data_IF_937769623676
#
_entry.id   IF_937769623676
#
_cell.length_a   1.000
_cell.length_b   1.000
_cell.length_c   1.000
_cell.angle_alpha   90.00
_cell.angle_beta   90.00
_cell.angle_gamma   90.00
#
_symmetry.space_group_name_H-M   'P 1'
#
loop_
_entity.id
_entity.type
_entity.pdbx_description
1 polymer ?
#
# COMPACT_ATOMS: atom_id res chain seq x y z
N UNK A 1 2.36 -8.96 1.00
CA UNK A 1 2.11 -8.56 2.16
C UNK A 1 0.97 -9.56 3.06
N UNK A 2 1.04 -8.50 4.16
CA UNK A 2 0.08 -9.28 5.59
C UNK A 2 -0.06 -8.13 6.61
N UNK A 3 -1.54 -8.33 7.05
CA UNK A 3 -2.00 -7.21 7.32
C UNK A 3 -2.17 -8.14 9.08
N UNK A 4 -2.16 -7.81 9.75
CA UNK A 4 -1.88 -8.89 10.93
C UNK A 4 -2.34 -7.53 12.18
N UNK A 5 -3.35 -7.67 13.32
CA UNK A 5 -3.73 -7.42 14.25
C UNK A 5 -5.22 -7.81 15.26
N UNK A 6 -5.59 -7.33 16.13
CA UNK A 6 -7.00 -7.50 16.70
C UNK A 6 -7.75 -5.87 16.39
N UNK A 7 -9.29 -6.94 16.39
CA UNK A 7 -10.28 -5.78 16.61
C UNK A 7 -11.14 -5.90 17.68
N UNK A 8 -12.13 -5.21 18.20
CA UNK A 8 -13.13 -4.75 19.09
C UNK A 8 -14.03 -4.02 17.91
N UNK A 9 -15.75 -4.73 18.73
CA UNK A 9 -16.75 -4.35 18.63
C UNK A 9 -16.89 -5.02 17.05
N UNK A 10 -18.15 -4.31 16.27
CA UNK A 10 -19.03 -5.04 15.27
C UNK A 10 -19.43 -3.65 13.94
N UNK A 11 -19.15 -3.59 12.95
CA UNK A 11 -19.92 -2.37 11.77
C UNK A 11 -19.01 -1.53 12.03
N UNK A 12 -19.86 -0.32 12.11
CA UNK A 12 -19.18 0.79 12.29
C UNK A 12 -18.56 1.04 13.34
N UNK A 13 -18.50 0.27 14.33
CA UNK A 13 -18.16 0.84 15.83
C UNK A 13 -16.89 -0.06 16.21
N UNK A 14 -16.30 -1.19 14.93
CA UNK A 14 -15.14 -1.33 14.91
C UNK A 14 -13.55 -1.01 14.86
N UNK A 15 -12.85 -1.05 16.31
CA UNK A 15 -11.63 -0.48 16.34
C UNK A 15 -10.68 -1.53 16.14
N UNK A 16 -9.61 -1.13 15.30
CA UNK A 16 -8.45 -1.93 15.13
C UNK A 16 -7.52 -2.15 15.64
N UNK A 17 -6.44 -2.66 16.24
CA UNK A 17 -5.41 -2.61 17.26
C UNK A 17 -4.43 -3.43 16.45
N UNK A 18 -3.18 -2.94 16.42
CA UNK A 18 -1.81 -3.16 15.50
C UNK A 18 -1.10 -5.04 16.34
N UNK A 19 -0.53 -5.09 15.50
CA UNK A 19 -0.07 -6.27 16.17
C UNK A 19 0.75 -6.16 17.38
N UNK A 20 0.85 -6.91 18.69
CA UNK A 20 1.74 -6.85 19.83
C UNK A 20 3.36 -6.16 19.62
N UNK A 21 3.82 -7.31 18.41
CA UNK A 21 5.20 -7.14 17.91
C UNK A 21 5.78 -6.07 17.16
N UNK A 22 4.43 -5.08 16.60
CA UNK A 22 4.91 -3.61 16.18
C UNK A 22 4.87 -4.36 14.54
N UNK A 23 4.33 -5.61 13.99
CA UNK A 23 4.78 -5.50 12.39
C UNK A 23 3.35 -6.01 12.19
N UNK A 24 2.48 -4.64 12.08
CA UNK A 24 1.01 -4.85 12.00
C UNK A 24 0.85 -4.74 10.39
N UNK A 25 1.89 -3.81 9.52
CA UNK A 25 1.72 -4.45 8.05
C UNK A 25 2.89 -4.64 7.47
N UNK A 26 2.96 -5.92 7.05
CA UNK A 26 4.40 -6.91 6.58
C UNK A 26 5.08 -5.56 5.60
N UNK A 27 6.95 -5.28 5.68
CA UNK A 27 7.12 -4.91 4.76
C UNK A 27 7.35 -5.85 3.78
N UNK A 28 6.95 -6.01 2.72
CA UNK A 28 7.51 -6.81 1.67
C UNK A 28 7.82 -5.68 0.33
N UNK A 29 8.87 -5.66 0.16
CA UNK A 29 9.04 -5.39 -1.34
C UNK A 29 9.06 -5.94 -2.33
N UNK A 30 8.29 -5.15 -3.34
CA UNK A 30 7.82 -5.32 -4.84
C UNK A 30 8.74 -4.84 -5.58
N UNK A 31 9.11 -5.49 -6.88
CA UNK A 31 9.61 -4.45 -8.07
C UNK A 31 8.80 -3.87 -8.78
N UNK A 32 8.91 -2.50 -8.96
CA UNK A 32 8.35 -1.65 -9.81
C UNK A 32 8.90 -2.17 -11.17
N UNK A 33 7.77 -2.46 -11.87
CA UNK A 33 8.05 -2.81 -13.56
C UNK A 33 8.39 -1.71 -14.53
N UNK A 34 9.52 -1.98 -14.87
CA UNK A 34 10.42 -0.75 -15.70
C UNK A 34 11.40 0.20 -14.81
N UNK A 35 11.18 -0.24 -13.77
CA UNK A 35 11.89 0.60 -12.56
C UNK A 35 12.16 2.29 -13.33
N UNK A 36 13.40 2.80 -13.41
CA UNK A 36 14.26 3.71 -13.77
C UNK A 36 14.39 2.88 -15.27
N UNK A 37 14.50 2.05 -16.13
CA UNK A 37 15.16 1.67 -16.98
C UNK A 37 14.90 2.28 -18.70
N UNK A 38 15.62 3.10 -19.03
CA UNK A 38 14.76 4.22 -20.46
C UNK A 38 14.97 5.73 -20.17
N UNK A 39 14.69 5.99 -18.49
CA UNK A 39 14.80 7.27 -18.73
C UNK A 39 16.25 7.73 -18.55
N UNK A 40 16.04 9.28 -19.11
CA UNK A 40 17.07 10.25 -19.05
C UNK A 40 16.95 11.23 -18.36
N UNK A 41 17.94 11.64 -17.76
CA UNK A 41 17.99 13.07 -17.32
C UNK A 41 17.19 14.29 -17.92
N UNK A 42 16.50 14.97 -17.50
CA UNK A 42 15.16 16.40 -18.14
C UNK A 42 16.41 17.20 -18.65
N UNK A 43 16.03 17.36 -19.64
CA UNK A 43 16.71 18.56 -20.10
C UNK A 43 17.18 20.10 -19.34
N UNK A 44 16.01 20.49 -18.57
CA UNK A 44 16.02 21.56 -17.50
C UNK A 44 16.74 21.33 -16.75
N UNK A 45 17.54 20.26 -16.11
CA UNK A 45 18.36 20.06 -15.27
C UNK A 45 19.28 20.48 -15.83
N UNK A 46 20.55 20.76 -14.49
CA UNK A 46 21.75 21.46 -14.82
C UNK A 46 22.30 20.54 -15.29
N UNK A 47 23.36 20.43 -16.36
CA UNK A 47 24.52 19.82 -17.12
C UNK A 47 25.03 18.53 -16.70
N UNK A 48 25.42 19.29 -15.43
CA UNK A 48 26.37 18.26 -14.77
C UNK A 48 25.05 17.10 -13.69
N UNK A 49 24.64 17.66 -13.18
CA UNK A 49 23.85 16.50 -12.94
C UNK A 49 23.07 15.55 -13.85
N UNK A 50 22.49 16.51 -15.13
CA UNK A 50 22.40 15.24 -16.13
C UNK A 50 23.30 14.24 -16.57
N UNK A 51 24.47 14.94 -16.44
CA UNK A 51 25.78 13.60 -17.65
C UNK A 51 26.20 12.60 -15.95
N UNK A 52 25.70 13.36 -14.40
CA UNK A 52 26.08 12.26 -13.49
C UNK A 52 24.50 11.29 -13.63
N UNK A 53 23.35 11.67 -13.60
CA UNK A 53 22.53 10.79 -13.61
C UNK A 53 22.37 9.71 -15.22
N UNK A 54 22.47 10.51 -15.71
CA UNK A 54 22.38 9.30 -17.30
C UNK A 54 24.01 8.74 -16.85
N UNK A 55 24.96 8.85 -16.66
CA UNK A 55 25.85 7.56 -16.51
C UNK A 55 25.46 6.87 -15.42
N UNK A 56 25.09 7.03 -14.28
CA UNK A 56 24.29 6.60 -12.83
C UNK A 56 23.61 5.06 -13.22
N UNK A 57 22.30 5.34 -14.39
CA UNK A 57 21.48 4.90 -15.16
C UNK A 57 21.83 3.72 -16.26
N UNK A 58 23.22 4.40 -16.69
CA UNK A 58 23.80 3.28 -17.44
C UNK A 58 24.47 2.49 -16.96
N UNK A 59 24.88 2.87 -15.35
CA UNK A 59 25.73 1.41 -14.98
C UNK A 59 24.87 0.48 -14.47
N UNK A 60 23.09 0.66 -14.51
CA UNK A 60 22.40 -0.02 -14.29
C UNK A 60 21.38 -0.46 -13.00
N UNK A 61 21.75 1.08 -12.35
CA UNK A 61 20.95 1.39 -11.28
C UNK A 61 19.61 1.55 -11.26
N UNK A 62 18.69 0.60 -12.27
CA UNK A 62 17.30 1.19 -12.61
C UNK A 62 16.36 0.20 -12.13
N UNK A 63 16.69 -0.32 -11.34
CA UNK A 63 15.70 -1.31 -10.21
C UNK A 63 14.78 -0.46 -9.29
N UNK A 64 13.76 -0.46 -9.33
CA UNK A 64 13.34 0.04 -7.93
C UNK A 64 12.17 -0.81 -6.98
N UNK A 65 12.04 -0.52 -5.41
CA UNK A 65 11.48 -1.73 -4.93
C UNK A 65 10.32 -0.53 -4.60
N UNK A 66 9.11 -1.25 -4.39
CA UNK A 66 8.05 -0.22 -3.65
C UNK A 66 8.06 -1.14 -2.67
N UNK A 67 7.77 -0.63 -1.65
CA UNK A 67 7.57 -1.16 -0.02
C UNK A 67 5.80 -0.70 0.11
N UNK A 68 5.19 -0.57 0.85
CA UNK A 68 3.98 -0.62 1.54
C UNK A 68 4.21 -0.60 2.62
N UNK A 69 3.99 0.97 3.19
CA UNK A 69 3.89 1.13 4.90
C UNK A 69 2.52 1.68 5.72
N UNK A 70 2.47 1.55 6.44
CA UNK A 70 1.24 2.59 7.29
C UNK A 70 1.67 4.14 7.60
N UNK A 71 1.18 4.85 6.92
CA UNK A 71 1.32 6.40 7.21
C UNK A 71 0.60 6.90 8.49
N UNK A 72 -0.37 6.21 8.85
CA UNK A 72 -1.13 6.27 10.44
C UNK A 72 -0.95 5.40 11.31
N UNK A 73 -1.26 5.40 12.41
CA UNK A 73 -1.58 4.70 13.46
C UNK A 73 -2.51 3.56 13.47
N UNK A 74 -2.27 2.29 13.76
CA UNK A 74 -3.30 1.44 13.37
C UNK A 74 -4.40 1.58 13.77
N UNK A 75 -5.00 2.50 14.89
CA UNK A 75 -6.19 2.89 15.25
C UNK A 75 -7.01 3.20 14.23
N UNK A 76 -6.23 3.96 12.98
CA UNK A 76 -6.68 4.42 11.52
C UNK A 76 -7.50 3.35 10.98
N UNK A 77 -7.14 2.00 10.73
CA UNK A 77 -7.36 1.40 9.96
C UNK A 77 -8.67 0.77 9.89
N UNK A 78 -9.25 0.97 8.89
CA UNK A 78 -11.22 0.31 9.15
C UNK A 78 -11.37 -0.82 9.00
N UNK A 79 -11.91 -1.61 9.56
CA UNK A 79 -12.47 -2.83 9.21
C UNK A 79 -14.15 -2.69 9.91
N UNK A 80 -14.69 -3.36 8.32
CA UNK A 80 -16.15 -4.03 8.41
C UNK A 80 -16.19 -5.25 7.95
N UNK A 81 -16.52 -6.36 8.41
CA UNK A 81 -16.79 -7.63 8.15
C UNK A 81 -17.84 -7.57 7.48
N UNK A 82 -18.86 -7.08 8.24
CA UNK A 82 -20.52 -7.32 7.27
C UNK A 82 -20.58 -7.03 6.29
N UNK A 83 -19.63 -5.40 5.45
CA UNK A 83 -19.30 -4.96 4.09
C UNK A 83 -18.43 -5.96 3.49
N UNK A 84 -17.19 -6.82 4.40
CA UNK A 84 -16.89 -7.88 3.45
C UNK A 84 -17.54 -9.14 3.07
N UNK A 85 -18.26 -9.75 3.99
CA UNK A 85 -19.44 -10.58 3.14
C UNK A 85 -20.27 -10.49 2.28
N UNK A 86 -21.31 -9.25 3.00
CA UNK A 86 -21.95 -8.62 1.90
C UNK A 86 -22.09 -8.22 0.52
N UNK A 87 -20.29 -8.18 0.14
CA UNK A 87 -20.06 -7.47 -0.99
C UNK A 87 -20.44 -5.80 -1.66
N UNK A 88 -20.32 -5.08 0.04
CA UNK A 88 -21.23 -3.84 0.36
C UNK A 88 -19.98 -3.05 0.89
N UNK A 89 -20.00 -1.60 0.34
CA UNK A 89 -19.03 -0.55 0.87
C UNK A 89 -17.74 -0.95 0.93
N UNK A 90 -17.45 -0.12 2.44
CA UNK A 90 -15.80 -0.32 2.51
C UNK A 90 -15.52 -1.34 3.72
N UNK A 91 -15.05 -2.87 3.52
CA UNK A 91 -14.74 -3.70 4.18
C UNK A 91 -13.21 -3.45 4.70
N UNK A 92 -12.31 -2.81 4.29
CA UNK A 92 -11.03 -2.58 4.50
C UNK A 92 -10.37 -1.54 4.36
N UNK A 93 -10.71 -0.31 5.35
CA UNK A 93 -9.44 0.77 4.86
C UNK A 93 -8.39 1.27 5.29
N UNK A 94 -7.29 1.40 4.45
CA UNK A 94 -5.89 1.49 4.56
C UNK A 94 -5.23 2.83 4.37
N UNK A 95 -4.83 3.09 5.67
CA UNK A 95 -3.92 4.49 5.44
C UNK A 95 -2.29 4.47 4.92
N UNK A 96 -2.21 4.61 3.81
CA UNK A 96 -1.05 4.01 3.42
C UNK A 96 0.07 4.90 2.82
N UNK A 97 1.31 4.69 2.66
CA UNK A 97 2.84 5.56 1.89
C UNK A 97 3.18 4.10 1.13
N UNK A 98 3.92 4.79 -0.19
CA UNK A 98 4.76 4.23 -0.71
C UNK A 98 6.39 3.92 -0.41
N UNK A 99 6.80 3.71 -0.45
CA UNK A 99 8.54 4.06 0.21
C UNK A 99 9.19 3.03 -1.31
N UNK A 100 10.00 3.88 -2.00
CA UNK A 100 10.27 3.97 -3.32
C UNK A 100 11.92 3.34 -3.01
N UNK A 101 12.46 2.18 -2.98
CA UNK A 101 13.89 2.42 -2.85
C UNK A 101 14.67 1.89 -4.18
N UNK A 102 15.71 2.72 -4.06
CA UNK A 102 16.69 2.84 -5.10
C UNK A 102 17.89 3.96 -5.01
N UNK A 103 18.37 3.28 -5.36
CA UNK A 103 20.66 4.03 -4.38
C UNK A 103 19.90 5.47 -5.08
N UNK A 104 19.61 5.98 -6.20
CA UNK A 104 19.17 7.56 -7.10
C UNK A 104 18.16 7.88 -6.02
N UNK A 105 17.23 7.53 -5.96
CA UNK A 105 16.27 8.11 -5.15
C UNK A 105 16.58 8.08 -3.54
N UNK A 106 17.46 7.57 -3.21
CA UNK A 106 17.52 7.58 -1.85
C UNK A 106 16.78 6.55 -0.68
N UNK A 107 16.70 6.84 0.25
CA UNK A 107 15.83 6.08 1.85
C UNK A 107 14.66 6.86 1.64
N UNK A 108 14.52 8.29 1.65
CA UNK A 108 13.24 9.00 2.05
C UNK A 108 12.03 9.60 0.54
N UNK A 109 12.40 8.62 -0.35
CA UNK A 109 11.29 8.78 -1.67
C UNK A 109 10.00 7.61 -1.25
N UNK A 110 8.98 8.34 -1.16
CA UNK A 110 7.94 8.31 -0.75
C UNK A 110 7.00 8.95 -1.90
N UNK A 111 5.21 7.95 -2.40
CA UNK A 111 4.49 8.06 -2.61
C UNK A 111 3.64 8.16 -1.59
N UNK A 112 3.18 9.41 -0.92
CA UNK A 112 1.94 10.26 0.00
C UNK A 112 3.16 10.16 1.39
N UNK A 113 2.49 10.48 2.84
CA UNK A 113 3.08 10.78 3.91
C UNK A 113 2.54 10.70 4.93
N UNK A 114 2.88 11.00 5.78
CA UNK A 114 2.68 10.67 7.27
C UNK A 114 1.36 11.77 7.34
N UNK A 115 1.47 12.54 6.60
CA UNK A 115 0.83 14.10 6.98
C UNK A 115 0.26 14.16 6.04
N UNK A 116 -0.01 13.18 4.72
CA UNK A 116 -0.73 13.63 3.47
C UNK A 116 -0.55 11.80 3.14
N UNK A 117 -1.18 10.82 3.79
CA UNK A 117 -1.76 9.54 3.28
C UNK A 117 -2.13 8.92 1.95
N UNK A 118 -2.22 8.18 1.21
CA UNK A 118 -3.12 7.60 0.88
C UNK A 118 -3.84 6.23 1.39
N UNK A 119 -5.39 7.21 1.32
CA UNK A 119 -6.58 6.30 1.59
C UNK A 119 -6.71 5.19 0.60
N UNK A 120 -6.49 3.82 0.87
CA UNK A 120 -7.24 3.22 0.28
C UNK A 120 -8.27 2.19 0.50
N UNK A 121 -9.67 2.94 0.54
CA UNK A 121 -11.18 1.83 1.62
C UNK A 121 -11.16 0.61 0.17
N UNK A 122 -10.78 -0.06 0.42
CA UNK A 122 -10.95 -1.48 -0.33
C UNK A 122 -12.43 -1.94 -0.01
N UNK A 123 -13.07 -2.67 -1.38
CA UNK A 123 -14.52 -3.38 -1.23
C UNK A 123 -14.21 -4.71 -1.30
N UNK A 124 -14.95 -5.72 -1.39
CA UNK A 124 -15.53 -6.55 -2.19
C UNK A 124 -16.38 -6.56 -3.18
N UNK A 125 -17.18 -5.28 -3.42
CA UNK A 125 -18.31 -5.45 -4.37
C UNK A 125 -17.21 -4.91 -5.12
N UNK A 126 -18.15 -3.29 -6.24
CA UNK A 126 -17.91 -3.02 -7.16
C UNK A 126 -16.92 -1.86 -6.58
N UNK A 127 -15.94 -0.95 -7.77
CA UNK A 127 -15.32 -0.10 -7.36
C UNK A 127 -14.38 0.48 -8.98
N UNK A 128 -15.34 0.99 -9.31
CA UNK A 128 -15.04 1.77 -10.92
C UNK A 128 -15.20 0.96 -12.08
N UNK A 129 -14.31 0.60 -12.65
CA UNK A 129 -14.03 -0.19 -13.72
C UNK A 129 -13.89 -2.14 -12.93
N UNK A 130 -13.30 -1.91 -11.13
CA UNK A 130 -12.79 -3.06 -10.82
C UNK A 130 -14.10 -3.77 -10.10
N UNK A 131 -14.18 -5.81 -9.84
CA UNK A 131 -14.75 -5.99 -8.85
C UNK A 131 -14.08 -7.38 -8.44
N UNK A 132 -15.21 -6.98 -6.74
CA UNK A 132 -13.76 -7.88 -6.02
C UNK A 132 -14.73 -9.19 -5.96
N UNK A 133 -14.73 -9.99 -4.70
CA UNK A 133 -15.72 -11.03 -4.05
C UNK A 133 -15.17 -11.11 -2.94
N UNK A 134 -15.98 -11.89 -1.85
CA UNK A 134 -15.86 -11.74 -0.77
C UNK A 134 -14.87 -13.40 -0.54
N UNK A 135 -15.04 -14.46 -1.12
CA UNK A 135 -14.90 -15.49 -1.34
C UNK A 135 -15.05 -16.71 -0.46
N UNK A 136 -14.43 -17.56 0.13
CA UNK A 136 -15.35 -18.91 0.38
C UNK A 136 -14.76 -18.73 1.79
N UNK A 137 -16.36 -19.01 2.98
CA UNK A 137 -15.95 -19.34 4.28
C UNK A 137 -15.85 -20.48 4.92
N UNK A 138 -14.54 -20.93 5.38
CA UNK A 138 -14.86 -22.28 6.13
C UNK A 138 -14.17 -21.88 7.62
N UNK A 139 -14.43 -22.92 8.04
CA UNK A 139 -14.15 -22.58 10.12
C UNK A 139 -13.20 -24.09 10.55
N UNK A 140 -12.69 -23.93 11.00
CA UNK A 140 -11.45 -25.27 11.54
C UNK A 140 -12.65 -26.15 12.58
N UNK A 141 -12.47 -26.86 12.77
CA UNK A 141 -13.08 -28.33 13.25
C UNK A 141 -13.36 -27.94 14.89
N UNK A 142 -13.06 -26.60 15.24
CA UNK A 142 -13.01 -26.21 16.77
C UNK A 142 -14.12 -25.22 16.70
N UNK A 143 -13.99 -24.54 15.84
CA UNK A 143 -15.31 -23.43 15.26
C UNK A 143 -14.82 -22.04 16.02
N UNK A 144 -13.58 -22.41 16.12
CA UNK A 144 -12.56 -21.10 16.60
C UNK A 144 -12.24 -20.24 16.07
N UNK A 145 -11.53 -20.42 14.49
CA UNK A 145 -10.88 -19.57 12.89
C UNK A 145 -12.09 -20.02 12.11
N UNK A 146 -12.34 -18.91 11.67
CA UNK A 146 -13.22 -18.44 10.79
C UNK A 146 -11.96 -18.27 9.82
N UNK A 147 -12.17 -18.62 8.33
CA UNK A 147 -11.11 -18.25 7.38
C UNK A 147 -11.90 -17.92 6.00
N UNK A 148 -11.68 -16.71 5.22
CA UNK A 148 -12.07 -16.56 4.03
C UNK A 148 -10.99 -16.31 3.34
N UNK A 149 -11.12 -17.76 2.08
CA UNK A 149 -10.03 -17.68 1.29
C UNK A 149 -10.52 -17.58 -0.44
N UNK A 150 -9.52 -17.13 -0.96
CA UNK A 150 -9.89 -16.41 -2.43
C UNK A 150 -10.47 -15.34 -2.53
N UNK A 151 -10.61 -14.54 -0.94
CA UNK A 151 -11.56 -13.15 -1.25
C UNK A 151 -10.66 -12.27 -2.05
N UNK A 152 -11.40 -11.56 -2.68
CA UNK A 152 -10.74 -9.81 -4.00
C UNK A 152 -11.36 -8.99 -2.87
N UNK A 153 -10.59 -7.89 -2.46
CA UNK A 153 -10.21 -6.61 -2.36
C UNK A 153 -9.72 -5.50 -2.82
N UNK A 154 -11.01 -4.96 -3.92
CA UNK A 154 -10.70 -4.26 -5.07
C UNK A 154 -10.84 -2.34 -4.47
N UNK A 155 -9.95 -1.37 -4.97
CA UNK A 155 -10.77 -0.22 -5.17
C UNK A 155 -9.65 0.16 -6.56
N UNK A 156 -10.54 1.28 -7.33
CA UNK A 156 -9.48 2.17 -8.60
C UNK A 156 -10.71 3.89 -8.45
N UNK A 157 -10.67 4.23 -7.29
CA UNK A 157 -11.20 5.24 -7.04
C UNK A 157 -10.61 6.14 -6.26
N UNK A 158 -8.93 5.63 -5.19
CA UNK A 158 -8.43 6.35 -4.16
C UNK A 158 -7.58 7.29 -5.48
N UNK A 159 -7.21 8.54 -4.46
CA UNK A 159 -6.57 9.42 -5.10
C UNK A 159 -4.78 9.02 -4.30
N UNK A 160 -3.62 9.46 -5.30
CA UNK A 160 -2.43 9.30 -4.87
C UNK A 160 -1.80 11.02 -4.60
N UNK A 161 -1.38 11.03 -3.49
CA UNK A 161 -0.27 12.51 -3.11
C UNK A 161 0.80 12.27 -4.66
N UNK A 162 1.87 13.58 -4.86
CA UNK A 162 2.89 13.33 -5.49
C UNK A 162 3.93 12.36 -4.52
N UNK A 163 4.55 12.44 -5.22
CA UNK A 163 6.24 11.95 -4.04
C UNK A 163 6.78 13.37 -3.88
N UNK A 164 7.33 12.40 -2.82
CA UNK A 164 8.44 13.61 -1.64
C UNK A 164 9.78 12.73 -1.07
N UNK A 165 10.37 13.60 -0.88
CA UNK A 165 11.91 12.90 -0.53
C UNK A 165 12.81 12.67 -0.97
N UNK A 166 12.66 12.37 -2.62
CA UNK A 166 13.28 11.54 -3.42
C UNK A 166 14.73 11.92 -3.42
N UNK A 167 15.73 11.49 -3.68
CA UNK A 167 17.26 11.88 -3.82
C UNK A 167 17.90 13.06 -2.26
N UNK A 168 16.85 13.26 -1.51
CA UNK A 168 17.37 13.77 -0.17
C UNK A 168 17.31 15.03 -0.57
N UNK A 169 17.73 15.71 0.55
CA UNK A 169 17.75 17.81 0.63
C UNK A 169 18.33 18.39 -0.41
N UNK A 170 19.37 17.50 -1.06
CA UNK A 170 20.26 17.87 -2.32
C UNK A 170 19.22 18.19 -3.52
N UNK A 171 18.20 17.23 -3.80
CA UNK A 171 18.12 17.08 -5.10
C UNK A 171 16.79 16.68 -5.51
N UNK A 172 16.12 16.83 -4.34
CA UNK A 172 14.10 16.04 -3.81
C UNK A 172 13.84 17.31 -5.11
N UNK A 173 13.85 18.68 -5.50
CA UNK A 173 13.59 19.63 -6.00
C UNK A 173 13.35 18.93 -8.03
N UNK A 174 14.81 17.97 -8.30
CA UNK A 174 14.27 17.77 -9.03
C UNK A 174 14.09 15.99 -9.70
N UNK A 175 14.44 15.07 -8.28
CA UNK A 175 13.81 13.98 -8.24
C UNK A 175 12.26 13.50 -7.95
N UNK A 176 11.27 14.79 -7.29
CA UNK A 176 10.17 14.49 -6.96
C UNK A 176 9.56 14.55 -8.52
N UNK A 177 9.55 15.92 -8.93
CA UNK A 177 8.90 16.30 -10.57
C UNK A 177 9.17 14.79 -11.27
N UNK A 178 10.28 14.03 -11.34
CA UNK A 178 10.28 13.17 -12.34
C UNK A 178 9.86 11.87 -11.44
N UNK A 179 9.99 11.68 -10.05
CA UNK A 179 9.15 10.44 -9.96
C UNK A 179 7.87 10.36 -10.33
N UNK A 180 7.08 11.53 -9.87
CA UNK A 180 5.79 11.95 -10.37
C UNK A 180 5.31 11.71 -11.30
N UNK A 181 6.11 12.33 -12.61
CA UNK A 181 5.93 11.90 -14.25
C UNK A 181 6.19 10.65 -14.40
N UNK A 182 7.20 9.63 -13.87
CA UNK A 182 6.92 8.38 -14.23
C UNK A 182 6.18 7.63 -13.90
N UNK A 183 5.69 7.67 -12.39
CA UNK A 183 4.55 6.82 -11.75
C UNK A 183 3.28 7.40 -11.84
N UNK A 184 3.20 8.50 -12.65
CA UNK A 184 1.84 9.18 -12.85
C UNK A 184 1.14 9.90 -11.23
N UNK A 185 2.13 10.28 -10.77
CA UNK A 185 1.09 11.01 -9.23
C UNK A 185 1.62 12.64 -9.54
N UNK A 186 0.80 13.52 -8.85
CA UNK A 186 -0.45 13.01 -8.03
C UNK A 186 -1.32 12.65 -8.64
N UNK A 187 -2.32 11.94 -8.58
CA UNK A 187 -3.59 11.36 -9.21
C UNK A 187 -4.66 11.45 -8.92
N UNK A 188 -5.89 11.23 -9.44
CA UNK A 188 -7.21 11.61 -9.02
C UNK A 188 -7.72 10.57 -9.40
N UNK A 189 -9.24 10.66 -8.79
CA UNK A 189 -9.83 9.18 -8.50
C UNK A 189 -9.80 8.63 -10.03
N UNK A 190 -9.97 7.13 -10.13
CA UNK A 190 -9.81 6.59 -11.52
C UNK A 190 -8.89 6.21 -12.13
N UNK A 191 -7.96 6.78 -11.60
CA UNK A 191 -6.22 6.64 -12.20
C UNK A 191 -5.33 5.56 -11.66
N UNK A 192 -6.01 5.01 -10.37
CA UNK A 192 -5.00 4.11 -9.33
C UNK A 192 -6.00 2.99 -9.41
N UNK A 193 -5.18 2.00 -9.14
CA UNK A 193 -6.04 0.62 -9.37
C UNK A 193 -5.18 -0.62 -7.86
N UNK A 194 -5.90 -0.48 -7.00
CA UNK A 194 -5.56 -1.42 -6.20
C UNK A 194 -6.57 -2.65 -6.28
N UNK A 195 -5.96 -3.66 -5.61
CA UNK A 195 -6.17 -5.55 -5.63
C UNK A 195 -5.49 -5.78 -4.69
N UNK A 196 -6.42 -6.68 -3.79
CA UNK A 196 -5.88 -7.45 -2.57
C UNK A 196 -6.42 -8.50 -2.53
N UNK A 197 -5.72 -10.11 -3.07
CA UNK A 197 -6.47 -11.16 -3.33
C UNK A 197 -5.60 -11.91 -1.98
N UNK A 198 -6.43 -12.57 -1.77
CA UNK A 198 -5.75 -13.85 -0.76
C UNK A 198 -6.80 -14.39 0.13
N UNK A 199 -6.41 -14.39 1.28
CA UNK A 199 -6.64 -15.02 2.77
C UNK A 199 -7.20 -14.10 3.64
N UNK A 200 -8.00 -14.27 4.16
CA UNK A 200 -8.26 -13.56 6.02
C UNK A 200 -8.52 -14.79 6.50
N UNK A 201 -8.26 -14.66 8.02
CA UNK A 201 -8.10 -15.05 9.02
C UNK A 201 -8.74 -14.41 10.14
N UNK A 202 -9.81 -14.79 10.95
CA UNK A 202 -10.32 -14.24 12.21
C UNK A 202 -10.42 -15.43 13.33
N UNK A 203 -10.18 -15.01 14.37
CA UNK A 203 -10.42 -15.74 15.75
C UNK A 203 -10.51 -14.78 16.59
N UNK A 204 -11.42 -15.82 17.91
CA UNK A 204 -11.71 -15.34 19.10
C UNK A 204 -10.75 -14.89 20.27
N UNK A 205 -10.02 -13.67 20.54
CA UNK A 205 -8.77 -13.31 21.29
C UNK A 205 -8.28 -14.20 22.03
N UNK A 206 -9.74 -15.24 23.08
CA UNK A 206 -9.31 -16.07 23.81
C UNK A 206 -8.81 -17.63 23.33
N UNK A 207 -9.32 -17.40 22.39
CA UNK A 207 -8.43 -18.75 21.68
C UNK A 207 -6.81 -18.73 21.15
N UNK A 208 -7.18 -17.85 20.73
CA UNK A 208 -5.62 -16.82 20.03
C UNK A 208 -4.43 -17.14 21.22
N UNK A 209 -4.41 -16.37 22.60
CA UNK A 209 -3.54 -16.24 23.79
C UNK A 209 -3.77 -17.42 23.77
N UNK A 210 -4.34 -19.06 23.68
CA UNK A 210 -4.51 -19.94 24.44
C UNK A 210 -3.72 -21.00 23.30
N UNK A 211 -3.26 -20.49 21.98
CA UNK A 211 -2.11 -21.00 21.66
C UNK A 211 -0.89 -20.70 20.94
N UNK A 212 -0.86 -19.51 22.31
CA UNK A 212 0.95 -19.13 21.90
C UNK A 212 1.59 -20.39 23.24
#
# INVERSE_FOLDING_TARGET
>A
MTLQGGFEGAEETTKFFGAEDGNTLSKTPQPVPGGLLGITAPTWWPKSIQNWFNNLINEGFTGVNATVELAEPATSIKLNTANLLEEKGTALGLPVKFHLENPILGSNCYIGSNSNPIHINFTTGASGKLHGAAGEVTFNPEFTIVTVSGGKLVNNVYTAPGATGCGGFLIEYLLDPLVNSLVGVPSGAGANSAVLEGKLQDAQAEYVRLSE
#
